data_IF_142841614474
#
_entry.id   IF_142841614474
#
_cell.length_a   1.000
_cell.length_b   1.000
_cell.length_c   1.000
_cell.angle_alpha   90.00
_cell.angle_beta   90.00
_cell.angle_gamma   90.00
#
_symmetry.space_group_name_H-M   'P 1'
#
loop_
_entity.id
_entity.type
_entity.pdbx_description
1 polymer ?
#
# COMPACT_ATOMS: atom_id res chain seq x y z
N UNK A 1 -41.54 15.47 -33.52
CA UNK A 1 -40.42 15.77 -32.48
C UNK A 1 -40.66 15.34 -31.44
N UNK A 2 -39.65 14.07 -31.26
CA UNK A 2 -39.93 12.84 -29.92
C UNK A 2 -38.57 14.01 -29.32
N UNK A 3 -38.58 14.19 -27.92
CA UNK A 3 -37.76 14.44 -26.98
C UNK A 3 -36.87 13.13 -26.63
N UNK A 4 -35.95 11.88 -27.48
CA UNK A 4 -34.76 10.84 -26.82
C UNK A 4 -34.35 11.05 -25.77
N UNK A 5 -35.20 11.28 -24.97
CA UNK A 5 -34.88 11.12 -23.14
C UNK A 5 -33.87 9.73 -23.17
N UNK A 6 -32.67 9.77 -24.06
CA UNK A 6 -31.89 8.55 -23.50
C UNK A 6 -31.24 8.76 -22.57
N UNK A 7 -30.94 7.96 -21.47
CA UNK A 7 -30.20 8.44 -20.39
C UNK A 7 -28.45 8.28 -20.83
N UNK A 8 -28.06 9.48 -20.28
CA UNK A 8 -26.79 9.68 -20.80
C UNK A 8 -25.83 8.30 -19.87
N UNK A 9 -25.58 7.69 -21.19
CA UNK A 9 -24.60 6.53 -21.01
C UNK A 9 -23.37 7.37 -20.53
N UNK A 10 -22.72 6.56 -19.30
CA UNK A 10 -21.18 6.97 -19.13
C UNK A 10 -20.20 7.34 -19.89
N UNK A 11 -20.44 6.53 -20.65
CA UNK A 11 -19.39 6.21 -22.27
C UNK A 11 -19.62 7.58 -23.27
N UNK A 12 -20.70 7.91 -23.00
CA UNK A 12 -21.27 9.12 -24.13
C UNK A 12 -20.38 10.35 -23.65
N UNK A 13 -20.21 10.53 -22.67
CA UNK A 13 -19.60 11.55 -21.42
C UNK A 13 -18.57 12.40 -22.06
N UNK A 14 -18.03 13.53 -22.33
CA UNK A 14 -16.47 13.83 -22.55
C UNK A 14 -15.94 13.10 -21.36
N UNK A 15 -14.49 13.39 -22.10
CA UNK A 15 -13.41 12.13 -20.92
C UNK A 15 -13.21 13.38 -19.82
N UNK A 16 -13.15 14.21 -19.68
CA UNK A 16 -12.80 15.02 -18.35
C UNK A 16 -14.15 14.93 -17.51
N UNK A 17 -15.83 14.86 -17.98
CA UNK A 17 -16.82 14.57 -17.12
C UNK A 17 -16.77 13.25 -16.54
N UNK A 18 -16.36 12.01 -17.49
CA UNK A 18 -15.92 10.86 -16.96
C UNK A 18 -15.26 11.17 -15.50
N UNK A 19 -13.77 11.67 -15.67
CA UNK A 19 -12.56 11.27 -14.83
C UNK A 19 -13.44 12.12 -13.43
N UNK A 20 -13.49 13.03 -13.69
CA UNK A 20 -14.72 13.76 -12.86
C UNK A 20 -15.59 12.68 -11.82
N UNK A 21 -16.39 12.20 -11.93
CA UNK A 21 -17.31 11.17 -11.86
C UNK A 21 -16.57 10.41 -11.04
N UNK A 22 -15.51 9.56 -12.00
CA UNK A 22 -14.60 8.46 -11.22
C UNK A 22 -13.61 9.00 -10.01
N UNK A 23 -13.42 10.11 -9.70
CA UNK A 23 -12.43 10.63 -8.87
C UNK A 23 -13.62 9.88 -7.48
N UNK A 24 -14.72 10.28 -7.60
CA UNK A 24 -15.47 10.08 -6.67
C UNK A 24 -15.58 8.73 -5.97
N UNK A 25 -15.26 8.00 -7.36
CA UNK A 25 -15.62 6.78 -6.99
C UNK A 25 -13.95 5.80 -6.33
N UNK A 26 -13.42 6.05 -7.24
CA UNK A 26 -11.41 5.63 -7.02
C UNK A 26 -10.65 6.33 -6.41
N UNK A 27 -10.98 7.84 -5.40
CA UNK A 27 -9.87 7.79 -4.86
C UNK A 27 -11.05 7.53 -4.03
N UNK A 28 -10.53 7.52 -2.59
CA UNK A 28 -10.79 7.18 -0.97
C UNK A 28 -10.32 8.13 -0.26
N UNK A 29 -10.85 9.38 -0.16
CA UNK A 29 -10.07 10.03 0.55
C UNK A 29 -9.95 10.75 2.14
N UNK A 30 -10.40 9.30 2.50
CA UNK A 30 -10.03 9.21 4.44
C UNK A 30 -9.65 7.92 4.39
N UNK A 31 -9.73 6.71 3.75
CA UNK A 31 -9.20 5.42 3.43
C UNK A 31 -8.35 4.69 2.71
N UNK A 32 -6.98 4.53 3.82
CA UNK A 32 -6.03 3.70 3.33
C UNK A 32 -6.56 2.25 3.37
N UNK A 33 -6.49 1.96 2.30
CA UNK A 33 -7.16 0.61 1.83
C UNK A 33 -6.45 -0.78 2.15
N UNK A 34 -6.88 -1.04 2.90
CA UNK A 34 -6.45 -2.41 4.12
C UNK A 34 -6.70 -3.41 2.78
N UNK A 35 -4.69 -4.37 2.65
CA UNK A 35 -5.20 -5.68 1.76
C UNK A 35 -5.47 -6.38 2.58
N UNK A 36 -5.85 -6.72 3.84
CA UNK A 36 -5.87 -7.75 4.57
C UNK A 36 -7.73 -7.72 5.48
N UNK A 37 -8.34 -8.75 5.04
CA UNK A 37 -9.50 -8.86 5.85
C UNK A 37 -9.76 -8.78 7.41
N UNK A 38 -8.40 -9.25 7.87
CA UNK A 38 -8.25 -9.57 9.56
C UNK A 38 -8.39 -8.69 10.44
N UNK A 39 -8.84 -7.30 9.75
CA UNK A 39 -8.70 -5.84 10.82
C UNK A 39 -10.14 -5.58 11.73
N UNK A 40 -9.89 -5.53 12.83
CA UNK A 40 -10.70 -4.19 13.81
C UNK A 40 -10.44 -3.23 13.32
N UNK A 41 -9.94 -2.32 12.07
CA UNK A 41 -9.83 -1.11 11.41
C UNK A 41 -11.22 -0.99 11.02
N UNK A 42 -12.14 -0.78 11.77
CA UNK A 42 -13.91 -0.56 10.99
C UNK A 42 -14.19 0.55 10.56
N UNK A 43 -13.31 1.77 10.51
CA UNK A 43 -13.07 2.96 9.49
C UNK A 43 -12.69 2.40 8.01
N UNK A 44 -12.10 1.41 8.02
CA UNK A 44 -11.76 1.84 6.26
C UNK A 44 -12.45 0.30 5.53
N UNK A 45 -12.03 0.96 4.10
CA UNK A 45 -12.85 -0.33 3.30
C UNK A 45 -12.35 -1.60 3.14
N UNK A 46 -12.82 -2.62 3.81
CA UNK A 46 -12.20 -3.95 3.82
C UNK A 46 -11.56 -4.81 1.96
N UNK A 47 -11.22 -3.48 0.98
CA UNK A 47 -10.34 -4.35 0.11
C UNK A 47 -9.65 -3.64 -1.14
N UNK A 48 -8.77 -4.23 -1.10
CA UNK A 48 -7.65 -3.55 -2.34
C UNK A 48 -8.17 -4.07 -3.74
N UNK A 49 -9.42 -4.10 -3.54
CA UNK A 49 -9.90 -4.39 -5.06
C UNK A 49 -10.27 -3.41 -5.80
N UNK A 50 -10.14 -3.25 -7.01
CA UNK A 50 -10.76 -2.13 -8.12
C UNK A 50 -12.00 -2.13 -7.67
N UNK A 51 -12.86 -0.68 -8.25
CA UNK A 51 -14.01 -0.48 -7.88
C UNK A 51 -14.83 -1.29 -8.95
N UNK A 52 -15.94 -1.99 -9.13
CA UNK A 52 -16.25 -2.81 -9.37
C UNK A 52 -17.05 -2.20 -10.73
N UNK A 53 -17.15 -0.89 -11.05
CA UNK A 53 -16.98 -0.22 -12.50
C UNK A 53 -15.97 -0.86 -13.36
N UNK A 54 -14.80 -0.91 -12.89
CA UNK A 54 -13.13 -1.32 -13.53
C UNK A 54 -13.70 -2.85 -14.13
N UNK A 55 -14.48 -3.20 -13.38
CA UNK A 55 -14.94 -4.84 -14.45
C UNK A 55 -16.10 -4.99 -15.43
N UNK A 56 -16.84 -4.01 -15.59
CA UNK A 56 -17.67 -3.82 -16.40
C UNK A 56 -17.24 -3.52 -17.90
N UNK A 57 -16.13 -2.84 -18.14
CA UNK A 57 -15.84 -2.41 -19.27
C UNK A 57 -14.48 -2.49 -19.50
N UNK A 58 -13.45 -2.53 -20.55
CA UNK A 58 -12.13 -2.67 -20.59
C UNK A 58 -11.95 -0.89 -21.31
N UNK A 59 -12.17 -0.24 -21.73
CA UNK A 59 -11.94 1.43 -21.57
C UNK A 59 -11.87 1.70 -20.75
N UNK A 60 -13.00 1.42 -19.63
CA UNK A 60 -13.05 1.85 -18.50
C UNK A 60 -11.74 1.18 -17.21
N UNK A 61 -11.72 0.57 -17.33
CA UNK A 61 -10.41 -0.29 -17.01
C UNK A 61 -9.35 0.07 -16.80
N UNK A 62 -8.84 0.22 -17.92
CA UNK A 62 -8.02 1.20 -19.08
C UNK A 62 -7.62 2.61 -18.55
N UNK A 63 -8.71 3.50 -18.51
CA UNK A 63 -8.78 4.76 -17.89
C UNK A 63 -9.10 4.96 -16.69
N UNK A 64 -9.33 4.08 -15.24
CA UNK A 64 -8.97 4.15 -14.01
C UNK A 64 -8.05 3.32 -13.32
N UNK A 65 -7.94 2.31 -13.82
CA UNK A 65 -7.03 1.32 -12.98
C UNK A 65 -5.45 2.08 -12.78
N UNK A 66 -4.99 2.91 -13.82
CA UNK A 66 -3.33 3.55 -13.07
C UNK A 66 -4.11 4.74 -12.44
N UNK A 67 -5.07 5.40 -12.30
CA UNK A 67 -5.76 6.42 -11.18
C UNK A 67 -6.30 6.09 -9.81
N UNK A 68 -6.38 4.39 -9.63
CA UNK A 68 -6.71 3.84 -8.82
C UNK A 68 -5.58 3.27 -7.83
N UNK A 69 -4.34 2.76 -8.65
CA UNK A 69 -3.06 2.44 -7.97
C UNK A 69 -2.34 3.71 -7.59
N UNK A 70 -2.34 4.66 -8.62
CA UNK A 70 -1.15 6.02 -8.08
C UNK A 70 -1.84 6.79 -6.89
N UNK A 71 -3.31 7.14 -6.52
CA UNK A 71 -4.20 8.13 -6.49
C UNK A 71 -4.32 7.57 -4.48
N UNK A 72 -4.43 6.02 -4.99
CA UNK A 72 -4.52 5.46 -3.68
C UNK A 72 -3.49 5.36 -2.58
N UNK A 73 -3.61 5.22 -1.17
CA UNK A 73 -2.35 4.26 -0.74
C UNK A 73 -2.75 2.92 -0.19
N UNK A 74 -2.18 2.26 -0.22
CA UNK A 74 -2.67 0.50 0.16
C UNK A 74 -1.77 0.57 1.19
N UNK A 75 -2.44 -0.33 2.34
CA UNK A 75 -1.70 -0.99 3.44
C UNK A 75 -1.67 -2.38 3.67
N UNK A 76 -0.73 -3.04 3.54
CA UNK A 76 -0.45 -4.64 4.26
C UNK A 76 -0.14 -4.67 5.89
N UNK A 77 -0.94 -5.11 6.56
CA UNK A 77 -0.02 -5.54 7.89
C UNK A 77 0.62 -7.06 7.77
N UNK A 78 1.68 -6.51 8.06
CA UNK A 78 2.55 -7.75 8.07
C UNK A 78 3.14 -8.52 9.49
N UNK A 79 2.28 -9.13 10.07
CA UNK A 79 2.80 -9.22 11.63
C UNK A 79 3.20 -10.61 11.54
N UNK A 80 2.36 -11.69 11.02
CA UNK A 80 2.81 -12.80 10.62
C UNK A 80 2.61 -13.54 9.11
N UNK A 81 2.76 -14.98 9.26
CA UNK A 81 3.24 -15.91 7.31
C UNK A 81 1.62 -15.22 7.01
N UNK A 82 0.71 -15.62 7.35
CA UNK A 82 -0.39 -15.53 6.95
C UNK A 82 -1.06 -14.29 6.19
N UNK A 83 -0.66 -13.06 7.06
CA UNK A 83 -0.65 -11.97 6.53
C UNK A 83 -0.15 -11.43 4.89
N UNK A 84 1.26 -12.02 4.78
CA UNK A 84 2.34 -11.95 3.84
C UNK A 84 1.82 -12.77 3.00
N UNK A 85 1.76 -13.67 2.87
CA UNK A 85 0.90 -14.87 1.63
C UNK A 85 -0.01 -14.29 1.09
N UNK A 86 -1.09 -13.68 2.15
CA UNK A 86 -2.17 -12.92 1.39
C UNK A 86 -2.07 -11.58 0.88
N UNK A 87 -1.28 -10.72 0.89
CA UNK A 87 -0.25 -9.39 0.34
C UNK A 87 0.28 -9.87 -0.53
N UNK A 88 1.43 -10.74 -0.93
CA UNK A 88 1.54 -11.36 -1.92
C UNK A 88 0.51 -11.94 -3.14
N UNK A 89 0.49 -12.60 -2.19
CA UNK A 89 -1.02 -13.09 -3.58
C UNK A 89 -1.69 -12.21 -4.24
N UNK A 90 -2.32 -10.98 -3.65
CA UNK A 90 -2.91 -9.67 -3.93
C UNK A 90 -2.20 -9.30 -5.11
N UNK A 91 -1.00 -9.00 -4.51
CA UNK A 91 1.01 -8.03 -5.33
C UNK A 91 0.82 -9.53 -6.86
N UNK A 92 0.59 -10.56 -6.95
CA UNK A 92 0.63 -11.15 -7.82
C UNK A 92 -0.59 -11.24 -8.84
N UNK A 93 -1.69 -11.24 -8.05
CA UNK A 93 -3.28 -11.13 -8.83
C UNK A 93 -2.55 -9.27 -9.87
N UNK A 94 -2.45 -8.63 -8.81
CA UNK A 94 -2.01 -7.30 -9.95
C UNK A 94 -1.58 -7.35 -11.40
N UNK A 95 -0.30 -8.33 -11.21
CA UNK A 95 0.43 -8.04 -12.09
C UNK A 95 1.35 -6.87 -12.16
N UNK A 96 2.69 -7.00 -12.89
CA UNK A 96 3.29 -5.88 -13.40
C UNK A 96 3.01 -4.62 -14.07
N UNK A 97 1.92 -4.81 -14.97
CA UNK A 97 1.27 -3.81 -15.24
C UNK A 97 0.14 -3.18 -14.50
N UNK A 98 -0.16 -3.43 -13.69
CA UNK A 98 -0.95 -2.38 -12.40
C UNK A 98 0.25 -2.12 -11.57
N UNK A 99 0.95 -3.02 -10.50
CA UNK A 99 2.12 -2.90 -9.97
C UNK A 99 2.97 -1.41 -10.19
N UNK A 100 3.34 -1.08 -11.42
CA UNK A 100 4.27 0.02 -12.25
C UNK A 100 3.28 0.86 -11.31
N UNK A 101 2.12 1.34 -11.56
CA UNK A 101 1.03 2.46 -11.29
C UNK A 101 1.44 2.27 -9.56
N UNK A 102 1.10 1.81 -8.70
CA UNK A 102 1.65 1.59 -7.46
C UNK A 102 2.09 3.01 -7.02
N UNK A 103 1.82 4.20 -6.40
CA UNK A 103 2.64 5.08 -5.87
C UNK A 103 2.92 5.07 -4.45
N UNK A 104 2.03 4.87 -3.60
CA UNK A 104 2.10 4.37 -2.15
C UNK A 104 1.44 3.10 -1.45
N UNK A 105 2.47 2.52 -0.84
CA UNK A 105 2.37 1.27 -0.04
C UNK A 105 2.84 1.50 1.45
N UNK A 106 1.73 1.39 1.98
CA UNK A 106 2.08 1.56 4.13
C UNK A 106 1.99 0.08 4.99
N UNK A 107 3.27 -0.43 5.47
CA UNK A 107 3.50 -1.60 5.41
C UNK A 107 3.43 -1.10 6.88
N UNK A 108 2.65 -2.08 7.81
CA UNK A 108 2.33 -1.67 9.38
C UNK A 108 2.58 -3.46 9.94
N UNK A 109 3.08 -3.14 11.13
CA UNK A 109 3.30 -4.17 12.42
C UNK A 109 3.79 -4.16 13.67
N UNK A 110 3.51 -5.04 14.35
CA UNK A 110 3.99 -5.20 15.42
C UNK A 110 5.28 -5.99 15.71
N UNK A 111 6.57 -4.96 15.82
CA UNK A 111 7.63 -5.56 15.73
C UNK A 111 8.05 -6.02 16.97
N UNK A 112 8.82 -7.09 17.73
CA UNK A 112 9.50 -7.45 18.95
C UNK A 112 10.65 -7.01 19.20
N UNK A 113 11.05 -6.17 20.32
CA UNK A 113 11.98 -5.68 20.41
C UNK A 113 12.81 -6.62 21.94
N UNK A 114 13.81 -6.48 22.17
CA UNK A 114 14.56 -7.59 23.18
C UNK A 114 15.06 -6.33 23.85
N UNK A 115 15.00 -6.26 25.28
CA UNK A 115 15.38 -5.53 26.49
C UNK A 115 15.72 -6.54 27.54
N UNK A 116 17.26 -6.42 27.50
CA UNK A 116 17.23 -7.32 28.58
C UNK A 116 17.05 -9.08 28.69
N UNK A 117 16.39 -9.50 29.64
CA UNK A 117 15.93 -10.63 29.16
C UNK A 117 14.06 -10.63 28.90
N UNK A 118 13.54 -9.46 28.87
CA UNK A 118 12.04 -9.36 28.44
C UNK A 118 12.11 -8.73 26.76
N UNK A 119 10.84 -9.45 26.16
CA UNK A 119 10.70 -8.80 25.24
C UNK A 119 9.56 -8.01 24.95
N UNK A 120 9.22 -6.21 24.33
CA UNK A 120 8.11 -5.65 24.44
C UNK A 120 8.41 -5.95 22.58
N UNK A 121 6.95 -4.94 22.60
CA UNK A 121 5.99 -4.99 21.35
C UNK A 121 6.02 -3.85 21.08
N UNK A 122 6.26 -3.51 19.48
CA UNK A 122 6.09 -1.82 19.06
C UNK A 122 5.59 -1.64 18.30
N UNK A 123 4.33 -0.97 17.70
CA UNK A 123 4.00 -0.69 16.23
C UNK A 123 5.10 -0.26 15.18
N UNK A 124 4.91 -0.80 14.35
CA UNK A 124 5.71 0.19 13.35
C UNK A 124 5.10 0.72 12.21
N UNK A 125 4.87 1.35 11.61
CA UNK A 125 4.32 1.91 10.26
C UNK A 125 5.11 2.71 9.23
N UNK A 126 5.37 1.72 8.52
CA UNK A 126 6.10 2.23 7.49
C UNK A 126 5.81 2.71 5.73
N UNK A 127 5.92 4.13 5.18
CA UNK A 127 4.87 4.27 4.33
C UNK A 127 6.26 4.47 3.30
N UNK A 128 6.18 3.91 1.68
CA UNK A 128 7.24 3.93 0.88
C UNK A 128 6.00 4.65 -0.20
N UNK A 129 6.71 5.88 -0.59
CA UNK A 129 6.64 6.37 -1.73
C UNK A 129 7.42 5.72 -3.06
N UNK A 130 6.88 4.85 -3.60
CA UNK A 130 7.65 3.95 -4.82
C UNK A 130 7.72 4.91 -5.66
N UNK A 131 7.13 5.86 -6.35
CA UNK A 131 7.78 6.52 -7.19
C UNK A 131 8.98 7.70 -6.97
N UNK A 132 9.27 8.21 -5.93
CA UNK A 132 9.46 9.27 -5.25
C UNK A 132 10.98 8.40 -4.77
N UNK A 133 11.05 6.82 -4.65
CA UNK A 133 12.24 6.22 -3.89
C UNK A 133 12.51 6.61 -2.49
N UNK A 134 11.64 7.49 -1.95
CA UNK A 134 11.32 8.03 -0.38
C UNK A 134 10.93 6.99 0.62
N UNK A 135 11.22 6.94 1.94
CA UNK A 135 10.43 5.66 2.86
C UNK A 135 10.15 6.79 3.86
N UNK A 136 9.04 7.14 4.77
CA UNK A 136 8.19 7.45 5.58
C UNK A 136 8.48 6.56 6.64
N UNK A 137 8.96 6.66 8.00
CA UNK A 137 8.64 5.87 9.16
C UNK A 137 7.56 6.62 10.17
N UNK A 138 6.53 6.03 10.80
CA UNK A 138 5.81 6.65 11.58
C UNK A 138 5.78 5.45 12.86
N UNK A 139 6.48 6.33 13.90
CA UNK A 139 6.17 5.68 15.08
C UNK A 139 4.92 6.00 15.75
N UNK A 140 4.03 5.13 16.08
CA UNK A 140 3.17 5.91 17.12
C UNK A 140 3.80 6.02 18.48
N UNK A 141 4.18 7.30 19.09
CA UNK A 141 4.40 7.16 19.98
C UNK A 141 4.41 6.93 21.16
N UNK A 142 4.85 5.96 21.75
CA UNK A 142 4.71 6.03 23.18
C UNK A 142 5.87 6.73 24.09
N UNK A 143 5.05 7.84 24.68
CA UNK A 143 5.68 9.13 25.47
C UNK A 143 6.69 7.84 26.26
N UNK A 144 7.75 7.74 26.48
CA UNK A 144 8.57 7.23 28.01
C UNK A 144 9.78 7.24 26.83
N UNK A 145 10.55 8.14 27.54
CA UNK A 145 12.07 7.87 28.18
C UNK A 145 13.15 7.30 27.36
N UNK A 146 14.41 8.62 26.74
CA UNK A 146 15.36 8.02 26.32
C UNK A 146 15.83 6.62 26.96
N UNK A 147 15.70 5.70 26.56
CA UNK A 147 16.38 4.46 26.56
C UNK A 147 17.31 3.50 25.44
N UNK A 148 18.16 2.83 25.80
CA UNK A 148 18.45 1.77 24.63
C UNK A 148 18.10 0.97 23.64
N UNK A 149 16.66 1.00 24.10
CA UNK A 149 15.14 0.40 22.91
C UNK A 149 15.34 1.03 21.87
N UNK A 150 15.30 2.28 22.19
CA UNK A 150 14.85 3.61 21.21
C UNK A 150 15.88 3.03 19.91
N UNK A 151 17.31 2.80 20.71
CA UNK A 151 18.30 3.02 19.53
C UNK A 151 18.70 1.39 18.54
N UNK A 152 18.40 0.79 19.25
CA UNK A 152 17.96 -0.69 18.66
C UNK A 152 17.06 -0.57 17.40
N UNK A 153 15.83 -0.15 18.08
CA UNK A 153 14.64 0.29 17.05
C UNK A 153 14.97 0.74 15.85
N UNK A 154 15.52 2.20 16.20
CA UNK A 154 16.23 2.63 15.07
C UNK A 154 17.39 2.30 14.05
N UNK A 155 17.94 1.77 14.44
CA UNK A 155 19.43 0.58 14.16
C UNK A 155 18.49 -0.06 12.93
N UNK A 156 17.04 -1.00 13.08
CA UNK A 156 16.98 -1.75 12.40
C UNK A 156 15.87 -0.85 10.89
N UNK A 157 15.48 -0.08 11.73
CA UNK A 157 14.59 1.02 10.57
C UNK A 157 15.81 1.80 9.95
N UNK A 158 16.62 2.03 10.20
CA UNK A 158 17.55 2.41 9.39
C UNK A 158 18.09 1.50 8.46
N UNK A 159 18.66 0.41 8.56
CA UNK A 159 18.82 -1.10 8.00
C UNK A 159 17.60 -0.82 6.80
N UNK A 160 16.52 -0.96 6.74
CA UNK A 160 15.52 -1.16 5.95
C UNK A 160 15.18 0.54 5.31
N UNK A 161 15.60 1.65 5.36
CA UNK A 161 15.93 2.82 4.99
C UNK A 161 17.08 2.40 3.42
N UNK A 162 18.06 2.08 4.36
CA UNK A 162 18.99 1.31 3.59
C UNK A 162 18.91 0.48 2.34
N UNK A 163 18.51 -0.57 3.19
CA UNK A 163 18.03 -1.73 1.88
C UNK A 163 16.84 -1.26 1.04
N UNK A 164 16.04 -0.04 1.22
CA UNK A 164 15.18 0.42 0.63
C UNK A 164 15.86 1.23 -0.61
N UNK A 165 16.79 2.49 -0.48
CA UNK A 165 17.60 2.99 -0.96
C UNK A 165 18.70 2.14 -1.92
N UNK A 166 19.22 1.75 -1.38
CA UNK A 166 19.84 0.57 -2.09
C UNK A 166 18.58 -0.42 -3.38
N UNK A 167 17.92 -0.67 -3.04
CA UNK A 167 16.99 -1.20 -3.83
C UNK A 167 16.58 -0.10 -4.98
N UNK A 168 15.92 1.36 -4.69
CA UNK A 168 15.90 2.56 -5.61
C UNK A 168 16.66 2.60 -6.21
N UNK A 169 17.86 3.12 -6.06
CA UNK A 169 19.15 2.87 -6.70
C UNK A 169 19.31 1.96 -7.72
N UNK A 170 19.53 0.34 -7.63
CA UNK A 170 19.78 -0.53 -8.31
C UNK A 170 18.77 -0.40 -9.43
N UNK A 171 17.41 0.10 -9.27
CA UNK A 171 16.21 0.06 -10.36
C UNK A 171 16.36 1.36 -11.00
N UNK A 172 17.47 2.19 -10.60
CA UNK A 172 17.90 3.49 -12.27
C UNK A 172 16.77 3.82 -12.69
N UNK A 173 15.40 4.16 -11.70
CA UNK A 173 14.20 4.46 -12.39
C UNK A 173 13.62 3.57 -12.95
N UNK A 174 13.40 2.39 -13.24
CA UNK A 174 12.77 1.02 -13.79
C UNK A 174 11.71 1.13 -13.00
N UNK A 175 9.92 0.86 -13.64
CA UNK A 175 9.03 0.63 -12.88
C UNK A 175 8.96 -0.22 -11.44
N UNK A 176 8.24 -0.46 -10.79
CA UNK A 176 8.22 -1.38 -10.03
C UNK A 176 7.51 -2.40 -10.50
N UNK A 177 8.09 -3.56 -10.25
CA UNK A 177 7.16 -5.05 -10.54
C UNK A 177 6.88 -6.28 -9.13
N UNK A 178 6.48 -6.89 -9.23
CA UNK A 178 5.53 -7.51 -8.51
C UNK A 178 6.82 -8.58 -7.67
N UNK A 179 8.19 -8.60 -7.97
CA UNK A 179 8.89 -9.54 -7.76
C UNK A 179 9.90 -8.49 -6.06
N UNK A 180 9.86 -6.84 -6.92
CA UNK A 180 10.80 -5.82 -6.36
C UNK A 180 9.61 -5.46 -4.86
N UNK A 181 8.48 -5.31 -5.18
CA UNK A 181 7.42 -5.15 -4.17
C UNK A 181 7.73 -5.94 -3.52
N UNK A 182 7.28 -7.49 -3.19
CA UNK A 182 7.49 -8.59 -2.91
C UNK A 182 8.68 -9.01 -2.07
N UNK A 183 9.83 -8.50 -2.11
CA UNK A 183 11.01 -8.49 -1.76
C UNK A 183 11.05 -7.89 -0.46
N UNK A 184 10.67 -6.70 -0.61
CA UNK A 184 10.62 -5.27 0.51
C UNK A 184 9.54 -5.68 1.63
N UNK A 185 7.99 -6.44 1.09
CA UNK A 185 7.16 -6.25 2.07
C UNK A 185 7.67 -7.75 2.73
N UNK A 186 8.79 -8.62 1.95
CA UNK A 186 8.91 -10.37 3.20
C UNK A 186 10.25 -9.47 3.69
N UNK A 187 10.77 -8.47 3.35
CA UNK A 187 11.85 -8.01 4.55
C UNK A 187 11.26 -6.90 5.78
N UNK A 188 10.29 -6.25 5.57
CA UNK A 188 9.52 -5.89 6.82
C UNK A 188 8.75 -6.96 7.59
N UNK A 189 8.19 -8.22 6.69
CA UNK A 189 7.78 -9.17 7.96
C UNK A 189 8.46 -9.77 8.63
N UNK A 190 10.09 -9.74 8.11
CA UNK A 190 11.17 -10.15 8.63
C UNK A 190 11.48 -9.58 10.02
N UNK A 191 11.32 -8.15 9.79
CA UNK A 191 11.34 -7.17 11.16
C UNK A 191 10.73 -7.30 11.97
N UNK A 192 9.12 -8.12 11.25
CA UNK A 192 8.31 -8.47 12.61
C UNK A 192 8.31 -9.57 13.23
N UNK A 193 8.35 -10.67 12.62
CA UNK A 193 8.31 -11.98 12.92
C UNK A 193 9.89 -12.61 13.51
N UNK A 194 10.85 -12.16 13.19
CA UNK A 194 12.08 -12.55 12.98
C UNK A 194 12.69 -12.13 14.63
N UNK A 195 12.79 -13.64 15.27
CA UNK A 195 13.51 -14.38 16.54
C UNK A 195 14.05 -15.94 16.01
#
# INVERSE_FOLDING_TARGET
>A
MSPTGGKPYLLKLPQELRDLIMEYIILKPENTITMLPNFNCHKNEISARPPSICSVNQQLRYENLPKFYSDNTFTAQLDNKEDLETAVTWLAALGDQNVRHLQTLSLCGWTRVPFGHMVSRRWLNVTLHLKKGVMDVRQMEADLAADDLYCRVNTTIEELKASFAKLVEARSGLPWDVRSVQEIMEGFNMLCTGY
#
